data_IF_787734449742
#
_entry.id   IF_787734449742
#
_cell.length_a   1.000
_cell.length_b   1.000
_cell.length_c   1.000
_cell.angle_alpha   90.00
_cell.angle_beta   90.00
_cell.angle_gamma   90.00
#
_symmetry.space_group_name_H-M   'P 1'
#
loop_
_entity.id
_entity.type
_entity.pdbx_description
1 polymer ?
#
# COMPACT_ATOMS: atom_id res chain seq x y z
N UNK A 1 -23.17 19.22 39.99
CA UNK A 1 -22.60 18.12 38.72
C UNK A 1 -23.32 18.71 37.80
N UNK A 2 -22.34 19.29 36.91
CA UNK A 2 -23.05 20.11 35.83
C UNK A 2 -23.04 19.39 34.39
N UNK A 3 -24.36 19.31 33.78
CA UNK A 3 -24.13 18.74 32.23
C UNK A 3 -24.58 20.12 31.71
N UNK A 4 -23.37 20.18 30.09
CA UNK A 4 -23.63 21.27 29.71
C UNK A 4 -24.66 20.88 28.49
N UNK A 5 -25.39 21.73 28.20
CA UNK A 5 -26.48 21.27 26.89
C UNK A 5 -25.65 22.23 25.95
N UNK A 6 -25.90 21.43 25.16
CA UNK A 6 -25.34 22.13 23.59
C UNK A 6 -26.44 21.90 22.51
N UNK A 7 -26.95 23.50 22.02
CA UNK A 7 -28.08 23.37 21.12
C UNK A 7 -27.95 22.96 19.94
N UNK A 8 -28.53 22.23 19.25
CA UNK A 8 -28.41 21.69 17.46
C UNK A 8 -29.03 22.48 17.37
N UNK A 9 -28.85 23.34 16.32
CA UNK A 9 -29.30 24.39 15.82
C UNK A 9 -30.27 23.57 14.28
N UNK A 10 -31.34 23.25 14.21
CA UNK A 10 -32.22 22.76 13.54
C UNK A 10 -31.74 23.10 11.96
N UNK A 11 -31.02 22.74 11.01
CA UNK A 11 -30.96 23.31 9.31
C UNK A 11 -31.87 22.95 8.65
N UNK A 12 -32.99 23.04 8.23
CA UNK A 12 -34.12 23.17 7.71
C UNK A 12 -33.89 22.75 5.84
N UNK A 13 -32.90 21.80 5.51
CA UNK A 13 -32.69 21.59 4.38
C UNK A 13 -34.21 21.27 3.24
N UNK A 14 -34.24 21.75 2.45
CA UNK A 14 -35.50 22.02 1.25
C UNK A 14 -34.76 21.34 0.40
N UNK A 15 -35.04 19.68 0.32
CA UNK A 15 -34.72 19.19 -0.45
C UNK A 15 -36.15 19.42 -1.40
N UNK A 16 -35.54 19.96 -2.29
CA UNK A 16 -36.56 19.83 -3.80
C UNK A 16 -36.10 18.59 -4.46
N UNK A 17 -37.42 17.56 -4.22
CA UNK A 17 -37.18 16.14 -5.28
C UNK A 17 -37.03 16.38 -6.50
N UNK A 18 -35.79 16.04 -6.94
CA UNK A 18 -35.71 15.75 -8.47
C UNK A 18 -36.12 14.07 -8.32
N UNK A 19 -37.20 13.79 -8.66
CA UNK A 19 -37.84 12.47 -9.13
C UNK A 19 -37.04 12.02 -10.68
N UNK A 20 -36.57 11.19 -11.29
CA UNK A 20 -36.26 10.68 -12.47
C UNK A 20 -35.22 10.80 -13.14
N UNK A 21 -34.23 11.99 -12.43
CA UNK A 21 -33.13 12.04 -13.23
C UNK A 21 -31.27 11.92 -12.70
N UNK A 22 -31.58 11.46 -11.36
CA UNK A 22 -29.70 11.64 -10.48
C UNK A 22 -29.55 12.97 -10.53
N UNK A 23 -29.85 14.23 -10.79
CA UNK A 23 -29.02 15.26 -11.17
C UNK A 23 -29.09 15.94 -9.37
N UNK A 24 -27.82 16.64 -8.56
CA UNK A 24 -28.19 16.39 -7.35
C UNK A 24 -26.68 17.66 -7.15
N UNK A 25 -27.31 18.95 -6.85
CA UNK A 25 -26.63 20.31 -6.45
C UNK A 25 -25.98 20.35 -5.10
N UNK A 26 -24.92 20.47 -5.10
CA UNK A 26 -24.06 20.60 -4.09
C UNK A 26 -23.78 21.93 -3.89
N UNK A 27 -24.63 22.83 -2.95
CA UNK A 27 -24.49 24.15 -2.31
C UNK A 27 -23.68 24.91 -1.61
N UNK A 28 -22.59 23.80 -1.17
CA UNK A 28 -21.59 23.92 -0.09
C UNK A 28 -20.47 23.42 -0.18
N UNK A 29 -19.36 24.39 -0.58
CA UNK A 29 -17.74 23.54 -1.31
C UNK A 29 -16.84 23.16 -0.15
N UNK A 30 -17.73 23.16 1.22
CA UNK A 30 -16.72 23.08 2.49
C UNK A 30 -17.07 21.36 2.57
N UNK A 31 -18.46 21.33 2.80
CA UNK A 31 -19.10 19.96 3.08
C UNK A 31 -18.29 18.71 2.57
N UNK A 32 -17.64 18.20 2.93
CA UNK A 32 -17.10 16.90 2.41
C UNK A 32 -18.02 15.92 2.48
N UNK A 33 -19.13 15.86 1.49
CA UNK A 33 -20.43 15.41 1.59
C UNK A 33 -20.61 13.79 0.96
N UNK A 34 -20.11 12.35 2.05
CA UNK A 34 -20.69 11.08 1.39
C UNK A 34 -22.09 10.95 0.71
N UNK A 35 -22.02 12.00 -0.28
CA UNK A 35 -23.48 11.33 -1.19
C UNK A 35 -23.18 9.97 -1.28
N UNK A 36 -23.30 9.01 -0.61
CA UNK A 36 -23.02 7.60 -0.88
C UNK A 36 -24.28 7.57 -2.26
N UNK A 37 -24.38 7.58 -3.20
CA UNK A 37 -25.47 6.75 -4.53
C UNK A 37 -25.08 5.37 -4.14
N UNK A 38 -26.38 4.34 -4.03
CA UNK A 38 -25.94 3.16 -4.43
C UNK A 38 -27.21 3.03 -5.61
N UNK A 39 -26.78 2.00 -6.81
CA UNK A 39 -27.69 1.62 -7.16
C UNK A 39 -27.82 -0.14 -7.45
N UNK A 40 -28.77 -0.28 -7.02
CA UNK A 40 -29.32 -1.83 -7.39
C UNK A 40 -29.58 -1.80 -8.19
N UNK A 41 -29.09 -3.39 -9.22
CA UNK A 41 -29.03 -3.97 -10.00
C UNK A 41 -28.47 -2.82 -11.54
N UNK A 42 -27.54 -1.78 -10.97
CA UNK A 42 -27.47 -0.57 -12.34
C UNK A 42 -27.16 -1.89 -14.01
N UNK A 43 -27.61 -1.20 -14.58
CA UNK A 43 -27.86 -1.48 -16.15
C UNK A 43 -26.07 -1.87 -16.18
N UNK A 44 -25.57 -2.62 -17.11
CA UNK A 44 -24.01 -2.83 -17.27
C UNK A 44 -23.67 -2.34 -18.43
N UNK A 45 -22.24 -1.68 -18.51
CA UNK A 45 -21.79 -0.69 -19.57
C UNK A 45 -21.07 0.68 -18.62
N UNK A 46 -20.78 1.44 -19.42
CA UNK A 46 -19.66 2.37 -18.74
C UNK A 46 -20.66 3.68 -18.06
N UNK A 47 -20.09 4.40 -16.96
CA UNK A 47 -20.66 4.89 -16.26
C UNK A 47 -20.25 6.30 -16.11
N UNK A 48 -21.08 7.12 -16.89
CA UNK A 48 -20.44 8.45 -17.42
C UNK A 48 -20.93 9.52 -15.81
N UNK A 49 -19.78 9.86 -14.88
CA UNK A 49 -20.13 11.16 -13.76
C UNK A 49 -19.86 12.58 -14.54
N UNK A 50 -20.78 13.29 -14.52
CA UNK A 50 -20.64 14.64 -14.80
C UNK A 50 -20.59 15.81 -14.10
N UNK A 51 -19.49 16.57 -13.62
CA UNK A 51 -19.44 17.59 -12.65
C UNK A 51 -19.90 18.72 -13.32
N UNK A 52 -21.14 19.21 -12.76
CA UNK A 52 -20.71 20.75 -13.11
C UNK A 52 -20.83 21.64 -11.72
N UNK A 53 -20.25 22.71 -12.14
CA UNK A 53 -20.18 23.56 -11.57
C UNK A 53 -21.83 24.85 -11.53
N UNK A 54 -21.13 25.16 -10.07
CA UNK A 54 -22.23 26.34 -9.90
C UNK A 54 -22.43 27.48 -9.51
N UNK A 55 -22.93 28.59 -8.98
CA UNK A 55 -22.76 29.61 -8.78
C UNK A 55 -21.51 29.90 -7.46
N UNK A 56 -21.90 28.66 -6.78
CA UNK A 56 -21.12 29.28 -5.87
C UNK A 56 -19.39 28.32 -6.23
N UNK A 57 -19.25 27.57 -6.85
CA UNK A 57 -17.64 27.20 -7.08
C UNK A 57 -17.14 28.33 -7.28
N UNK A 58 -15.90 28.62 -6.91
CA UNK A 58 -14.57 29.54 -7.04
C UNK A 58 -14.28 29.69 -8.44
N UNK A 59 -14.09 30.92 -8.68
CA UNK A 59 -13.34 31.01 -10.37
C UNK A 59 -12.30 30.49 -10.46
N UNK A 60 -11.27 29.89 -9.18
CA UNK A 60 -10.03 29.17 -9.38
C UNK A 60 -10.76 27.58 -9.34
N UNK A 61 -11.97 27.38 -9.53
CA UNK A 61 -12.33 26.00 -9.36
C UNK A 61 -12.18 25.48 -7.53
N UNK A 62 -12.99 24.00 -7.51
CA UNK A 62 -13.04 23.59 -6.38
C UNK A 62 -12.34 21.88 -6.20
N UNK A 63 -11.48 21.71 -5.75
CA UNK A 63 -10.80 20.34 -5.38
C UNK A 63 -12.26 19.25 -4.91
N UNK A 64 -11.69 18.14 -5.93
CA UNK A 64 -12.74 17.17 -5.71
C UNK A 64 -12.06 15.54 -5.73
N UNK A 65 -13.13 14.72 -5.15
CA UNK A 65 -12.41 13.33 -5.44
C UNK A 65 -13.68 13.02 -5.55
N UNK A 66 -13.46 11.91 -6.47
CA UNK A 66 -14.63 10.67 -7.22
C UNK A 66 -14.23 9.38 -6.83
N UNK A 67 -15.03 8.41 -5.89
CA UNK A 67 -15.08 7.11 -5.35
C UNK A 67 -16.27 6.22 -6.01
N UNK A 68 -16.04 5.26 -6.77
CA UNK A 68 -17.23 4.31 -6.79
C UNK A 68 -16.90 3.21 -6.66
N UNK A 69 -18.08 2.64 -5.42
CA UNK A 69 -18.13 1.06 -5.16
C UNK A 69 -19.12 0.38 -6.15
N UNK A 70 -18.42 -0.79 -6.22
CA UNK A 70 -19.34 -1.71 -7.06
C UNK A 70 -19.34 -3.33 -5.83
N UNK A 71 -20.36 -3.56 -5.64
CA UNK A 71 -20.72 -4.88 -4.98
C UNK A 71 -21.33 -5.94 -5.54
N UNK A 72 -20.59 -6.75 -5.97
CA UNK A 72 -20.90 -8.08 -6.83
C UNK A 72 -20.51 -8.38 -8.02
N UNK A 73 -20.86 -9.28 -8.61
CA UNK A 73 -20.06 -9.71 -10.48
C UNK A 73 -18.67 -10.45 -10.10
N UNK A 74 -18.40 -10.43 -11.10
CA UNK A 74 -16.64 -10.45 -10.98
C UNK A 74 -15.70 -9.97 -10.06
N UNK A 75 -15.11 -10.50 -9.39
CA UNK A 75 -13.72 -9.96 -8.06
C UNK A 75 -12.78 -10.17 -9.05
N UNK A 76 -12.27 -9.34 -9.13
CA UNK A 76 -10.66 -9.24 -9.06
C UNK A 76 -9.67 -8.98 -7.78
N UNK A 77 -8.83 -10.42 -7.85
CA UNK A 77 -7.82 -10.26 -6.81
C UNK A 77 -6.36 -10.11 -7.35
N UNK A 78 -5.39 -9.23 -6.50
CA UNK A 78 -4.51 -8.78 -6.64
C UNK A 78 -3.58 -8.72 -5.62
N UNK A 79 -2.54 -9.17 -5.91
CA UNK A 79 -1.88 -9.67 -4.55
C UNK A 79 0.07 -9.39 -5.36
N UNK A 80 0.85 -9.03 -4.38
CA UNK A 80 2.16 -9.02 -4.19
C UNK A 80 2.49 -9.50 -2.92
N UNK A 81 4.06 -10.29 -3.68
CA UNK A 81 4.70 -11.49 -3.00
C UNK A 81 5.38 -10.67 -1.82
N UNK A 82 5.38 -9.48 -1.48
CA UNK A 82 5.91 -8.39 -0.60
C UNK A 82 5.32 -7.26 -0.63
N UNK A 83 4.66 -6.49 0.70
CA UNK A 83 4.67 -5.33 0.61
C UNK A 83 5.73 -4.43 0.68
N UNK A 84 6.26 -5.09 1.45
CA UNK A 84 7.40 -4.68 2.05
C UNK A 84 9.00 -4.73 1.69
N UNK A 85 9.41 -4.86 0.14
CA UNK A 85 10.50 -5.55 -0.89
C UNK A 85 11.84 -4.11 -0.02
N UNK A 86 13.10 -4.37 -0.05
CA UNK A 86 13.76 -4.25 -0.09
C UNK A 86 13.95 -3.02 -1.55
N UNK A 87 15.05 -2.12 -1.80
CA UNK A 87 15.65 -1.20 -3.19
C UNK A 87 15.97 -2.42 -3.93
N UNK A 88 15.59 -2.87 -5.43
CA UNK A 88 16.35 -4.19 -5.63
C UNK A 88 15.53 -5.30 -6.08
N UNK A 89 15.01 -5.53 -4.65
CA UNK A 89 14.31 -6.92 -4.20
C UNK A 89 12.97 -6.68 -5.92
N UNK A 90 13.15 -8.24 -6.05
CA UNK A 90 12.08 -8.39 -7.01
C UNK A 90 10.67 -8.45 -6.11
N UNK A 91 9.65 -8.07 -7.14
CA UNK A 91 8.27 -7.90 -6.16
C UNK A 91 7.25 -9.14 -7.82
N UNK A 92 6.84 -10.52 -7.05
CA UNK A 92 6.03 -10.84 -8.34
C UNK A 92 4.75 -10.44 -7.77
N UNK A 93 3.58 -9.59 -8.83
CA UNK A 93 2.38 -9.04 -8.99
C UNK A 93 1.28 -10.16 -9.74
N UNK A 94 0.88 -10.52 -8.69
CA UNK A 94 -0.25 -11.89 -9.46
C UNK A 94 -1.72 -11.35 -9.19
N UNK A 95 -2.27 -11.59 -10.34
CA UNK A 95 -4.20 -11.05 -10.63
C UNK A 95 -4.57 -12.29 -11.49
N UNK A 96 -5.86 -12.25 -10.56
CA UNK A 96 -6.68 -13.43 -11.13
C UNK A 96 -8.23 -13.03 -10.81
N UNK A 97 -9.39 -13.25 -11.86
CA UNK A 97 -10.57 -12.62 -12.24
C UNK A 97 -11.21 -13.90 -11.16
N UNK A 98 -12.41 -13.78 -10.39
CA UNK A 98 -13.42 -14.90 -10.43
C UNK A 98 -14.66 -14.49 -10.01
N UNK A 99 -15.35 -15.19 -10.66
CA UNK A 99 -17.10 -15.29 -10.69
C UNK A 99 -17.63 -16.15 -9.63
N UNK A 100 -18.40 -16.22 -8.56
CA UNK A 100 -18.86 -17.41 -7.54
C UNK A 100 -17.93 -18.18 -7.24
N UNK A 101 -16.55 -17.59 -7.17
CA UNK A 101 -15.13 -18.66 -6.88
C UNK A 101 -14.86 -19.85 -7.93
N UNK A 102 -15.57 -19.29 -9.16
CA UNK A 102 -15.13 -19.78 -10.32
C UNK A 102 -13.81 -19.01 -11.38
N UNK A 103 -12.76 -19.64 -11.62
CA UNK A 103 -11.84 -18.52 -12.09
C UNK A 103 -11.86 -18.37 -13.36
N UNK A 104 -12.22 -17.16 -13.81
CA UNK A 104 -12.71 -16.34 -15.46
C UNK A 104 -10.91 -16.68 -16.16
N UNK A 105 -11.33 -16.53 -17.79
CA UNK A 105 -10.51 -16.34 -18.34
C UNK A 105 -10.05 -15.04 -18.39
N UNK A 106 -8.76 -14.38 -18.60
CA UNK A 106 -8.21 -12.87 -19.11
C UNK A 106 -8.26 -12.45 -20.69
N UNK A 107 -8.41 -11.68 -20.84
CA UNK A 107 -7.83 -11.50 -21.91
C UNK A 107 -7.15 -9.97 -22.39
N UNK A 108 -7.16 -9.45 -21.40
CA UNK A 108 -5.63 -8.58 -21.21
C UNK A 108 -5.58 -7.99 -19.56
N UNK A 109 -4.33 -7.90 -19.27
CA UNK A 109 -4.00 -7.90 -17.70
C UNK A 109 -2.83 -6.46 -17.85
N UNK A 110 -2.88 -5.02 -17.16
CA UNK A 110 -1.94 -4.55 -17.53
C UNK A 110 -1.50 -3.62 -15.92
N UNK A 111 -0.30 -3.23 -15.74
CA UNK A 111 -0.36 -2.74 -14.66
C UNK A 111 0.38 -1.32 -14.68
N UNK A 112 -0.18 -0.50 -13.91
CA UNK A 112 0.50 1.15 -14.05
C UNK A 112 1.40 1.25 -12.70
N UNK A 113 2.21 1.62 -12.85
CA UNK A 113 3.09 1.74 -11.02
C UNK A 113 3.40 3.22 -11.51
N UNK A 114 3.22 4.14 -9.96
CA UNK A 114 3.22 5.41 -9.86
C UNK A 114 4.34 5.20 -8.62
N UNK A 115 5.22 5.80 -9.39
CA UNK A 115 6.80 5.94 -8.33
C UNK A 115 7.16 7.06 -7.38
N UNK A 116 7.52 7.09 -6.26
CA UNK A 116 7.69 7.92 -4.70
C UNK A 116 8.16 9.38 -5.78
N UNK A 117 8.92 9.46 -7.11
CA UNK A 117 8.95 10.76 -7.90
C UNK A 117 7.89 11.53 -8.30
N UNK A 118 6.85 10.76 -8.51
CA UNK A 118 5.37 11.40 -8.92
C UNK A 118 5.67 10.32 -10.58
N UNK A 119 6.73 9.93 -11.12
CA UNK A 119 6.14 9.09 -12.44
C UNK A 119 5.98 8.04 -12.20
N UNK A 120 5.34 7.68 -13.90
CA UNK A 120 4.62 6.15 -13.59
C UNK A 120 5.68 5.70 -14.67
N UNK A 121 5.13 4.11 -14.97
CA UNK A 121 5.33 3.13 -15.77
C UNK A 121 4.27 2.37 -16.43
N UNK A 122 4.01 1.94 -17.13
CA UNK A 122 3.29 0.77 -17.44
C UNK A 122 4.19 -0.55 -17.39
N UNK A 123 3.41 -1.37 -16.81
CA UNK A 123 4.21 -2.88 -16.73
C UNK A 123 2.84 -4.08 -17.57
N UNK A 124 3.70 -4.67 -18.13
CA UNK A 124 2.94 -6.01 -18.71
C UNK A 124 2.48 -7.04 -17.71
N UNK A 125 1.58 -7.48 -17.85
CA UNK A 125 1.01 -9.00 -16.80
C UNK A 125 0.72 -9.83 -18.13
N UNK A 126 1.96 -10.44 -18.05
CA UNK A 126 1.33 -12.03 -18.75
C UNK A 126 0.63 -12.55 -18.25
N UNK A 127 -0.22 -13.21 -19.54
CA UNK A 127 -1.38 -14.13 -18.78
C UNK A 127 -0.83 -15.65 -19.11
N UNK A 128 -1.26 -16.57 -17.75
CA UNK A 128 -0.84 -17.62 -18.17
C UNK A 128 -2.17 -18.56 -17.24
N UNK A 129 -3.11 -19.09 -18.23
CA UNK A 129 -4.08 -19.70 -17.80
C UNK A 129 -5.37 -18.81 -17.64
N UNK A 130 -5.62 -18.92 -16.05
CA UNK A 130 -6.94 -17.40 -15.41
C UNK A 130 -5.84 -16.49 -14.88
N UNK A 131 -4.92 -16.73 -14.66
CA UNK A 131 -3.91 -15.69 -13.69
C UNK A 131 -3.31 -14.99 -15.17
N UNK A 132 -2.47 -13.32 -14.34
CA UNK A 132 -1.43 -13.08 -15.46
C UNK A 132 -0.85 -12.61 -13.87
N UNK A 133 0.30 -12.49 -14.10
CA UNK A 133 1.52 -12.54 -13.67
C UNK A 133 2.65 -11.66 -13.63
N UNK A 134 3.51 -10.84 -13.24
CA UNK A 134 4.86 -10.11 -13.78
C UNK A 134 5.61 -10.02 -12.32
N UNK A 135 7.37 -10.08 -12.64
CA UNK A 135 8.01 -9.63 -11.64
C UNK A 135 8.71 -8.20 -11.82
N UNK A 136 8.51 -7.48 -10.76
CA UNK A 136 8.68 -5.97 -10.95
C UNK A 136 9.48 -5.45 -9.88
N UNK A 137 10.47 -4.74 -10.01
CA UNK A 137 11.68 -4.03 -8.98
C UNK A 137 11.62 -3.02 -8.90
N UNK A 138 11.39 -2.80 -7.56
CA UNK A 138 11.43 -1.35 -6.99
C UNK A 138 13.04 -0.52 -7.31
N UNK A 139 13.40 0.27 -8.07
CA UNK A 139 14.56 0.84 -8.21
C UNK A 139 14.78 2.24 -7.03
N UNK A 140 13.88 2.42 -6.15
CA UNK A 140 14.22 3.65 -5.13
C UNK A 140 13.65 3.27 -4.02
N UNK A 141 13.97 3.90 -2.77
CA UNK A 141 13.14 3.67 -1.66
C UNK A 141 11.76 4.54 -1.35
N UNK A 142 10.63 4.39 -1.05
CA UNK A 142 9.26 4.99 -1.15
C UNK A 142 7.84 3.99 -1.41
N UNK A 143 6.87 5.05 -1.03
CA UNK A 143 5.64 4.46 -1.53
C UNK A 143 5.14 4.85 -3.01
N UNK A 144 5.21 2.95 -3.48
CA UNK A 144 4.36 3.01 -4.82
C UNK A 144 3.47 2.65 -5.02
N UNK A 145 2.58 3.66 -5.95
CA UNK A 145 1.02 3.10 -6.13
C UNK A 145 1.18 2.04 -7.33
N UNK A 146 -0.13 0.83 -7.32
CA UNK A 146 -0.11 0.10 -8.41
C UNK A 146 -1.32 0.32 -8.74
N UNK A 147 -1.54 0.60 -10.25
CA UNK A 147 -2.85 0.75 -10.66
C UNK A 147 -3.15 -0.32 -11.58
N UNK A 148 -4.03 -1.80 -11.48
CA UNK A 148 -4.25 -2.60 -12.28
C UNK A 148 -5.38 -2.89 -12.99
N UNK A 149 -5.39 -3.18 -14.20
CA UNK A 149 -6.32 -3.23 -15.06
C UNK A 149 -6.78 -4.44 -15.54
N UNK A 150 -7.58 -5.37 -15.64
CA UNK A 150 -8.22 -6.47 -16.15
C UNK A 150 -8.83 -6.67 -16.95
N UNK A 151 -9.19 -6.99 -18.56
CA UNK A 151 -10.19 -7.55 -18.82
C UNK A 151 -10.63 -8.48 -19.05
N UNK A 152 -11.77 -9.55 -19.10
CA UNK A 152 -11.76 -11.11 -19.72
C UNK A 152 -13.51 -11.43 -20.14
N UNK A 153 -13.58 -12.56 -19.94
CA UNK A 153 -15.42 -12.76 -20.07
C UNK A 153 -15.64 -13.40 -18.69
N UNK A 154 -17.35 -13.70 -18.73
CA UNK A 154 -18.17 -14.24 -17.96
C UNK A 154 -18.62 -15.45 -19.00
N UNK A 155 -18.99 -16.70 -18.10
CA UNK A 155 -19.68 -17.96 -18.64
C UNK A 155 -20.11 -17.41 -20.09
N UNK A 156 -21.25 -16.63 -20.09
CA UNK A 156 -22.39 -16.57 -21.11
C UNK A 156 -21.73 -15.57 -22.10
N UNK A 157 -20.30 -15.30 -22.08
CA UNK A 157 -19.56 -14.43 -22.90
C UNK A 157 -19.86 -13.07 -22.51
N UNK A 158 -20.18 -12.46 -21.93
CA UNK A 158 -20.70 -10.61 -21.05
C UNK A 158 -18.78 -10.42 -21.68
N UNK A 159 -18.65 -9.04 -21.40
CA UNK A 159 -17.11 -8.66 -21.53
C UNK A 159 -17.05 -8.10 -19.79
N UNK A 160 -16.21 -8.18 -18.97
CA UNK A 160 -15.98 -7.98 -18.08
C UNK A 160 -14.55 -7.17 -17.99
N UNK A 161 -14.32 -6.05 -17.02
CA UNK A 161 -13.67 -4.85 -16.67
C UNK A 161 -13.99 -4.68 -15.63
N UNK A 162 -12.25 -4.68 -14.38
CA UNK A 162 -11.74 -4.82 -13.53
C UNK A 162 -10.20 -4.28 -13.13
N UNK A 163 -10.83 -2.98 -11.81
CA UNK A 163 -9.38 -2.62 -11.56
C UNK A 163 -9.49 -2.67 -10.20
N UNK A 164 -7.98 -2.34 -9.95
CA UNK A 164 -7.44 -3.06 -8.26
C UNK A 164 -6.11 -2.22 -8.14
N UNK A 165 -6.21 -1.69 -6.83
CA UNK A 165 -4.84 -0.73 -6.39
C UNK A 165 -4.26 -1.79 -5.56
N UNK A 166 -3.04 -1.83 -5.43
CA UNK A 166 -1.89 -2.20 -4.46
C UNK A 166 -0.99 -1.18 -4.18
N UNK A 167 -0.58 -1.04 -2.83
CA UNK A 167 0.73 -0.01 -2.51
C UNK A 167 1.59 -1.01 -2.11
N UNK A 168 3.28 -0.53 -2.43
CA UNK A 168 4.29 -1.13 -1.64
C UNK A 168 5.53 -0.08 -1.70
N UNK A 169 5.76 -0.32 -0.50
CA UNK A 169 6.56 0.72 0.41
C UNK A 169 8.10 -0.17 0.20
N UNK A 170 9.31 0.59 -0.78
CA UNK A 170 10.25 0.09 -0.62
C UNK A 170 11.14 0.32 0.31
N UNK A 171 11.71 -0.40 1.42
CA UNK A 171 12.64 -0.09 1.94
C UNK A 171 14.46 -0.06 1.43
N UNK A 172 14.86 1.21 2.08
CA UNK A 172 16.36 1.56 1.79
C UNK A 172 17.69 -0.16 2.42
N UNK A 173 17.95 0.02 1.48
CA UNK A 173 18.93 -1.39 1.46
C UNK A 173 19.75 -1.01 2.39
N UNK A 174 19.41 -1.60 4.01
CA UNK A 174 20.22 -1.55 5.27
C UNK A 174 21.87 -1.99 4.75
N UNK A 175 22.43 -1.65 4.08
CA UNK A 175 24.24 -1.23 3.89
C UNK A 175 24.31 -1.95 5.24
N UNK A 176 25.20 -2.94 5.93
CA UNK A 176 26.27 -2.78 7.37
C UNK A 176 26.90 -1.48 6.61
N UNK A 177 26.94 0.08 7.42
CA UNK A 177 27.79 0.52 7.02
C UNK A 177 29.04 0.19 7.61
N UNK A 178 30.53 0.24 7.12
CA UNK A 178 31.89 -0.32 7.63
C UNK A 178 32.27 0.69 9.14
N UNK A 179 31.22 1.59 9.80
CA UNK A 179 31.24 1.82 11.22
C UNK A 179 30.43 1.01 12.27
N UNK A 180 29.33 -0.36 11.45
CA UNK A 180 28.67 -1.01 12.09
C UNK A 180 29.83 -2.05 12.44
N UNK A 181 30.58 -2.99 11.21
CA UNK A 181 31.76 -3.73 11.50
C UNK A 181 32.99 -3.39 12.41
N UNK A 182 33.16 -1.95 12.38
CA UNK A 182 34.62 -1.44 13.44
C UNK A 182 33.90 -1.65 14.64
N UNK A 183 32.77 -1.39 15.16
CA UNK A 183 32.04 -1.53 16.38
C UNK A 183 32.02 -3.15 16.96
N UNK A 184 31.60 -3.81 16.11
CA UNK A 184 31.29 -5.27 16.24
C UNK A 184 32.98 -5.71 16.41
N UNK A 185 34.20 -5.39 15.46
CA UNK A 185 35.25 -5.84 16.01
C UNK A 185 36.22 -5.52 17.01
N UNK A 186 35.34 -4.31 17.40
CA UNK A 186 36.61 -3.02 18.10
C UNK A 186 35.86 -4.26 19.51
N UNK A 187 34.61 -3.75 20.03
CA UNK A 187 33.89 -4.67 21.00
C UNK A 187 34.54 -6.19 21.03
N UNK A 188 34.77 -7.10 20.17
CA UNK A 188 36.11 -8.60 20.34
C UNK A 188 37.01 -8.15 21.01
N UNK A 189 37.81 -7.08 20.36
CA UNK A 189 39.43 -7.01 20.63
C UNK A 189 39.52 -6.55 22.19
N UNK A 190 38.04 -5.60 22.51
CA UNK A 190 38.53 -5.11 24.08
C UNK A 190 37.70 -6.65 24.95
N UNK A 191 37.17 -7.27 24.99
CA UNK A 191 37.16 -9.09 25.40
C UNK A 191 38.53 -9.40 25.22
N UNK A 192 38.95 -9.96 24.31
CA UNK A 192 40.31 -10.48 24.51
C UNK A 192 41.32 -10.23 25.31
N UNK A 193 41.31 -8.98 25.18
CA UNK A 193 42.91 -8.44 25.77
C UNK A 193 42.33 -8.43 27.56
N UNK A 194 40.89 -7.63 28.09
CA UNK A 194 40.83 -7.96 29.59
C UNK A 194 41.16 -9.66 29.82
N UNK A 195 40.25 -10.72 28.89
CA UNK A 195 40.20 -11.63 29.14
C UNK A 195 41.99 -12.13 29.29
N UNK A 196 42.83 -11.59 28.33
CA UNK A 196 44.83 -12.41 27.91
C UNK A 196 45.24 -11.57 29.49
N UNK A 197 44.43 -10.29 29.91
CA UNK A 197 45.07 -9.66 30.92
C UNK A 197 45.17 -9.95 32.42
N UNK A 198 43.59 -10.80 32.31
CA UNK A 198 43.42 -11.53 33.89
C UNK A 198 43.92 -12.76 33.50
N UNK A 199 44.27 -13.52 32.42
CA UNK A 199 45.14 -14.87 32.36
C UNK A 199 46.75 -14.05 32.83
N UNK A 200 47.10 -13.66 32.25
CA UNK A 200 48.50 -13.02 32.67
C UNK A 200 48.82 -12.87 34.49
N UNK A 201 47.65 -11.90 34.93
CA UNK A 201 47.35 -12.00 36.08
C UNK A 201 47.73 -12.81 37.19
N UNK A 202 47.37 -13.81 36.93
CA UNK A 202 46.68 -15.21 37.55
C UNK A 202 48.21 -16.19 37.41
N UNK A 203 48.62 -15.79 36.31
CA UNK A 203 49.91 -16.89 36.18
C UNK A 203 51.13 -16.13 37.07
N UNK A 204 51.54 -14.91 37.03
CA UNK A 204 51.83 -13.83 38.02
C UNK A 204 51.63 -14.50 39.53
N UNK A 205 50.37 -14.62 39.92
CA UNK A 205 50.44 -14.70 40.98
C UNK A 205 50.39 -16.48 41.67
N UNK A 206 50.37 -17.35 40.56
CA UNK A 206 50.88 -18.30 40.61
C UNK A 206 51.98 -18.77 41.00
N UNK A 207 53.09 -18.03 40.59
CA UNK A 207 54.45 -18.06 40.53
C UNK A 207 54.88 -17.10 41.48
N UNK A 208 54.38 -16.68 41.95
CA UNK A 208 54.66 -16.06 43.43
C UNK A 208 54.03 -16.29 44.34
N UNK A 209 53.13 -17.66 44.54
CA UNK A 209 52.84 -18.33 45.68
C UNK A 209 53.59 -19.59 45.63
N UNK A 210 53.93 -20.14 44.31
CA UNK A 210 54.67 -21.25 44.23
C UNK A 210 56.05 -20.87 44.58
N UNK A 211 56.78 -19.80 44.61
CA UNK A 211 57.88 -19.66 45.25
C UNK A 211 58.17 -19.29 46.58
N UNK A 212 57.13 -18.56 47.47
CA UNK A 212 56.81 -18.60 48.71
C UNK A 212 56.70 -20.26 49.55
N UNK A 213 56.39 -21.22 48.74
CA UNK A 213 56.26 -22.56 49.21
C UNK A 213 56.77 -23.26 48.97
N UNK A 214 58.16 -23.14 48.38
CA UNK A 214 59.58 -23.36 48.19
C UNK A 214 60.76 -23.24 48.81
N UNK A 215 60.52 -22.10 50.03
CA UNK A 215 61.44 -21.05 50.69
C UNK A 215 60.58 -21.56 52.42
N UNK A 216 59.93 -22.67 52.75
CA UNK A 216 59.50 -23.36 53.57
C UNK A 216 60.08 -24.23 54.07
#
# INVERSE_FOLDING_TARGET
MVRALAKIQKFRLKLRAVEDNGLIVVDDPSTLIYLGYGFQNPKPGVWKVTLQTTDFTPDSGADYALSAQYVGGATLKATASTLLPAVNESVSITVSLDLGGQPLSLDSAQAIVHRPDGTSETVALPITGSQASTDWTPTEAGLYGVDIQVAGRAPDGAAIERAAFLTIEAQPVNRPTAKNLAMIGGGVAIVITMIAGAAMMIAVLLRVALRKKRSR
#
